data_IF_552328157485
#
_entry.id   IF_552328157485
#
_cell.length_a   1.000
_cell.length_b   1.000
_cell.length_c   1.000
_cell.angle_alpha   90.00
_cell.angle_beta   90.00
_cell.angle_gamma   90.00
#
_symmetry.space_group_name_H-M   'P 1'
#
loop_
_entity.id
_entity.type
_entity.pdbx_description
1 polymer ?
#
# COMPACT_ATOMS: atom_id res chain seq x y z
N UNK A 1 17.70 22.19 -9.04
CA UNK A 1 17.98 20.99 -8.16
C UNK A 1 16.93 20.76 -7.31
N UNK A 2 15.77 21.79 -6.84
CA UNK A 2 14.33 21.44 -6.26
C UNK A 2 13.53 20.70 -6.51
N UNK A 3 13.40 20.94 -7.88
CA UNK A 3 12.36 19.83 -8.74
C UNK A 3 12.59 18.61 -9.15
N UNK A 4 14.00 18.50 -9.54
CA UNK A 4 14.09 17.08 -9.47
C UNK A 4 14.35 16.34 -8.41
N UNK A 5 14.54 16.72 -6.90
CA UNK A 5 14.35 16.26 -5.78
C UNK A 5 13.40 15.61 -5.45
N UNK A 6 12.52 16.64 -6.08
CA UNK A 6 10.65 16.49 -6.06
C UNK A 6 10.20 15.59 -6.79
N UNK A 7 10.61 15.45 -8.17
CA UNK A 7 10.59 13.94 -9.01
C UNK A 7 10.79 13.06 -8.42
N UNK A 8 12.13 12.69 -7.93
CA UNK A 8 12.60 11.91 -7.39
C UNK A 8 12.28 10.96 -6.06
N UNK A 9 11.61 11.98 -5.45
CA UNK A 9 10.62 11.44 -4.41
C UNK A 9 9.14 10.89 -4.92
N UNK A 10 8.42 11.80 -6.04
CA UNK A 10 7.36 11.01 -6.66
C UNK A 10 7.70 9.64 -7.00
N UNK A 11 8.83 9.65 -7.47
CA UNK A 11 9.59 8.31 -8.35
C UNK A 11 9.58 7.06 -7.30
N UNK A 12 10.21 7.33 -6.31
CA UNK A 12 9.91 6.48 -5.45
C UNK A 12 8.72 6.26 -4.78
N UNK A 13 8.36 7.39 -4.48
CA UNK A 13 6.76 6.83 -3.85
C UNK A 13 6.08 6.20 -4.56
N UNK A 14 5.91 6.32 -6.10
CA UNK A 14 4.35 5.47 -6.96
C UNK A 14 5.03 4.26 -6.75
N UNK A 15 5.92 3.84 -6.73
CA UNK A 15 6.39 2.64 -6.50
C UNK A 15 6.73 1.89 -5.00
N UNK A 16 5.90 0.36 -5.23
CA UNK A 16 5.83 -0.43 -4.07
C UNK A 16 7.09 -1.37 -3.63
N UNK A 17 7.52 -1.22 -2.37
CA UNK A 17 8.38 -2.24 -1.77
C UNK A 17 7.67 -3.33 -1.39
N UNK A 18 8.78 -4.62 -1.34
CA UNK A 18 8.18 -5.94 -1.11
C UNK A 18 9.54 -6.57 -0.31
N UNK A 19 10.33 -5.42 -0.12
CA UNK A 19 11.83 -6.12 0.60
C UNK A 19 12.33 -5.20 1.19
N UNK A 20 12.06 -5.06 2.54
CA UNK A 20 12.43 -4.18 3.53
C UNK A 20 13.48 -4.75 4.58
N UNK A 21 14.88 -3.78 4.94
CA UNK A 21 15.51 -4.47 6.23
C UNK A 21 15.40 -4.25 7.21
N UNK A 22 14.33 -5.12 7.93
CA UNK A 22 14.24 -5.21 8.96
C UNK A 22 14.89 -5.58 10.42
N UNK A 23 16.36 -4.90 9.53
CA UNK A 23 17.39 -4.93 11.56
C UNK A 23 17.32 -3.76 11.52
N UNK A 24 16.38 -2.72 10.41
CA UNK A 24 16.86 -0.93 10.93
C UNK A 24 15.43 -0.50 11.81
N UNK A 25 15.58 0.43 12.49
CA UNK A 25 14.33 0.86 13.07
C UNK A 25 14.56 2.16 12.90
N UNK A 26 12.77 3.17 12.35
CA UNK A 26 12.93 4.39 12.20
C UNK A 26 12.89 4.94 13.49
N UNK A 27 13.45 6.39 13.20
CA UNK A 27 13.38 7.41 14.26
C UNK A 27 12.38 7.49 14.85
N UNK A 28 11.89 7.91 15.97
CA UNK A 28 11.26 8.75 16.94
C UNK A 28 10.62 10.08 16.14
N UNK A 29 11.67 10.82 15.77
CA UNK A 29 11.34 11.76 14.90
C UNK A 29 10.79 11.65 13.67
N UNK A 30 11.06 11.12 12.93
CA UNK A 30 10.55 10.31 11.25
C UNK A 30 9.35 9.74 11.64
N UNK A 31 8.92 9.17 12.39
CA UNK A 31 8.14 8.62 12.57
C UNK A 31 7.21 9.90 13.42
N UNK A 32 7.44 10.51 14.01
CA UNK A 32 6.69 11.54 14.23
C UNK A 32 5.80 12.66 13.33
N UNK A 33 7.31 12.41 12.33
CA UNK A 33 6.94 13.33 11.13
C UNK A 33 5.86 12.57 10.06
N UNK A 34 6.13 11.30 9.88
CA UNK A 34 5.02 10.55 9.29
C UNK A 34 3.70 10.68 10.06
N UNK A 35 3.13 10.36 11.39
CA UNK A 35 2.38 10.46 11.97
C UNK A 35 1.33 12.16 11.65
N UNK A 36 1.96 12.87 11.62
CA UNK A 36 2.00 14.32 11.55
C UNK A 36 1.24 14.47 10.10
N UNK A 37 2.26 13.84 9.45
CA UNK A 37 2.00 13.63 8.13
C UNK A 37 0.06 13.30 7.37
N UNK A 38 -0.08 12.29 7.99
CA UNK A 38 -1.36 11.27 8.10
C UNK A 38 -2.48 12.10 8.49
N UNK A 39 -2.08 12.28 9.40
CA UNK A 39 -3.44 13.11 10.69
C UNK A 39 -3.60 14.17 9.57
N UNK A 40 -2.58 15.04 9.38
CA UNK A 40 -3.24 16.33 8.89
C UNK A 40 -3.05 16.66 7.00
N UNK A 41 -2.75 15.35 6.72
CA UNK A 41 -3.68 15.64 5.36
C UNK A 41 -5.10 16.17 4.92
N UNK A 42 -5.24 16.78 4.02
CA UNK A 42 -6.36 17.21 3.55
C UNK A 42 -7.80 16.40 3.26
N UNK A 43 -8.99 16.64 3.97
CA UNK A 43 -10.16 15.78 3.67
C UNK A 43 -10.53 16.77 3.42
N UNK A 44 -12.68 16.50 3.65
CA UNK A 44 -13.58 16.97 3.38
C UNK A 44 -13.91 17.88 4.57
N UNK A 45 -14.09 19.16 4.33
CA UNK A 45 -14.14 19.94 5.97
C UNK A 45 -13.18 19.96 7.13
N UNK A 46 -12.12 19.02 6.78
CA UNK A 46 -10.91 19.15 7.62
C UNK A 46 -11.38 18.10 8.96
N UNK A 47 -12.41 17.09 8.35
CA UNK A 47 -12.30 16.40 9.54
C UNK A 47 -11.85 14.64 9.67
N UNK A 48 -11.20 14.58 9.04
CA UNK A 48 -10.39 13.39 9.15
C UNK A 48 -11.72 12.09 9.31
N UNK A 49 -12.30 11.17 8.30
CA UNK A 49 -12.81 10.43 7.98
C UNK A 49 -12.21 8.95 8.34
N UNK A 50 -11.31 9.10 9.51
CA UNK A 50 -10.62 7.54 9.54
C UNK A 50 -9.79 7.52 11.19
N UNK A 51 -9.30 6.65 11.53
CA UNK A 51 -8.70 6.80 12.72
C UNK A 51 -7.42 5.70 12.27
N UNK A 52 -6.25 6.30 12.76
CA UNK A 52 -5.02 5.49 12.75
C UNK A 52 -4.80 5.15 13.74
N UNK A 53 -4.05 3.99 13.44
CA UNK A 53 -3.19 2.86 13.98
C UNK A 53 -2.33 2.64 13.87
N UNK A 54 -0.80 2.88 14.27
CA UNK A 54 0.53 2.78 13.95
C UNK A 54 1.07 1.39 14.55
N UNK A 55 1.62 0.86 14.09
CA UNK A 55 2.53 -0.33 14.49
C UNK A 55 3.97 -0.31 14.47
N UNK A 56 4.65 -0.32 15.21
CA UNK A 56 6.39 -0.52 15.59
C UNK A 56 7.05 -1.73 16.18
N UNK A 57 6.09 -2.18 16.60
CA UNK A 57 6.45 -3.86 17.19
C UNK A 57 6.74 -4.92 16.35
N UNK A 58 7.55 -5.43 15.80
CA UNK A 58 7.97 -5.97 14.41
C UNK A 58 6.50 -7.26 15.24
N UNK A 59 6.31 -8.05 16.13
CA UNK A 59 5.58 -9.24 16.09
C UNK A 59 3.98 -8.87 15.68
N UNK A 60 3.83 -7.53 16.74
CA UNK A 60 2.22 -7.22 15.97
C UNK A 60 2.39 -6.88 14.60
N UNK A 61 3.40 -6.16 13.48
CA UNK A 61 3.52 -6.34 12.27
C UNK A 61 3.60 -7.56 11.71
N UNK A 62 4.14 -8.52 12.11
CA UNK A 62 3.83 -9.74 11.97
C UNK A 62 2.56 -10.78 11.76
N UNK A 63 2.02 -10.50 12.88
CA UNK A 63 0.37 -10.76 13.03
C UNK A 63 -0.61 -10.28 12.08
N UNK A 64 -0.14 -8.91 11.59
CA UNK A 64 -0.90 -7.92 10.47
C UNK A 64 -0.86 -8.37 9.19
N UNK A 65 0.46 -8.91 8.89
CA UNK A 65 1.17 -9.80 8.04
C UNK A 65 0.13 -11.39 7.47
N UNK A 66 0.17 -11.68 8.86
CA UNK A 66 -0.41 -12.90 8.53
C UNK A 66 -2.04 -12.96 8.37
N UNK A 67 -2.60 -11.18 8.36
CA UNK A 67 -4.01 -11.23 8.12
C UNK A 67 -4.40 -11.29 6.75
N UNK A 68 -3.05 -10.65 6.14
CA UNK A 68 -2.83 -10.74 4.49
C UNK A 68 -3.44 -11.75 3.63
N UNK A 69 -4.73 -11.35 2.96
CA UNK A 69 -4.77 -12.63 2.05
C UNK A 69 -3.67 -13.36 1.50
N UNK A 70 -3.98 -14.45 1.54
CA UNK A 70 -3.11 -15.20 0.49
C UNK A 70 -3.36 -15.00 -0.95
N UNK A 71 -2.40 -15.01 -1.49
CA UNK A 71 -2.50 -15.42 -3.16
C UNK A 71 -1.85 -16.73 -3.83
N UNK A 72 -2.55 -17.56 -3.91
CA UNK A 72 -1.56 -18.56 -4.99
C UNK A 72 -0.79 -18.19 -5.76
N UNK A 73 0.68 -18.29 -5.36
CA UNK A 73 1.12 -18.17 -6.43
C UNK A 73 1.43 -18.99 -7.42
N UNK A 74 0.22 -18.21 -8.52
CA UNK A 74 0.28 -18.82 -9.83
C UNK A 74 -0.70 -20.12 -10.03
N UNK A 75 -1.96 -20.07 -10.41
CA UNK A 75 -2.41 -21.12 -11.53
C UNK A 75 -2.14 -20.36 -13.02
N UNK A 76 -1.01 -21.15 -13.67
CA UNK A 76 -0.93 -21.16 -15.05
C UNK A 76 -1.93 -19.82 -15.93
N UNK A 77 -2.89 -20.23 -15.47
CA UNK A 77 -4.08 -19.48 -15.87
C UNK A 77 -3.87 -17.57 -15.85
N UNK A 78 -3.87 -17.50 -14.38
CA UNK A 78 -3.57 -15.93 -13.63
C UNK A 78 -2.39 -15.52 -14.30
N UNK A 79 -1.01 -16.44 -13.95
CA UNK A 79 -0.18 -15.88 -14.38
C UNK A 79 -0.12 -15.50 -15.85
N UNK A 80 -0.71 -16.49 -17.34
CA UNK A 80 -0.62 -15.90 -18.55
C UNK A 80 -1.56 -14.71 -18.76
N UNK A 81 -2.72 -14.70 -17.96
CA UNK A 81 -3.85 -13.62 -17.98
C UNK A 81 -2.86 -12.72 -17.80
N UNK A 82 -2.41 -11.75 -16.87
CA UNK A 82 -1.34 -11.20 -16.60
C UNK A 82 -0.25 -10.41 -16.58
N UNK A 83 0.44 -11.37 -17.78
CA UNK A 83 1.68 -11.76 -18.40
C UNK A 83 1.85 -12.05 -19.32
N UNK A 84 1.00 -11.32 -20.28
CA UNK A 84 0.75 -12.75 -21.73
C UNK A 84 2.11 -12.67 -22.55
N UNK A 85 3.65 -12.00 -22.09
CA UNK A 85 4.44 -11.66 -23.02
C UNK A 85 5.71 -12.04 -22.43
N UNK A 86 5.56 -12.90 -21.39
CA UNK A 86 6.68 -13.44 -20.28
C UNK A 86 7.17 -15.25 -21.37
N UNK A 87 8.13 -15.18 -21.50
CA UNK A 87 8.37 -17.05 -22.07
C UNK A 87 8.97 -17.34 -20.43
N UNK A 88 8.62 -17.09 -19.71
CA UNK A 88 9.56 -17.32 -18.50
C UNK A 88 8.05 -18.15 -17.51
N UNK A 89 8.51 -19.59 -17.83
CA UNK A 89 7.66 -20.89 -17.36
C UNK A 89 7.15 -20.40 -16.29
N UNK A 90 6.07 -21.41 -16.00
CA UNK A 90 4.88 -21.43 -15.60
C UNK A 90 5.11 -22.02 -14.18
N UNK A 91 4.97 -21.68 -12.52
CA UNK A 91 4.87 -22.81 -11.69
C UNK A 91 3.09 -22.81 -12.36
N UNK A 92 2.63 -24.32 -12.54
CA UNK A 92 2.10 -24.89 -12.74
C UNK A 92 2.05 -26.01 -11.69
N UNK A 93 0.87 -25.46 -10.76
CA UNK A 93 0.11 -26.39 -9.48
C UNK A 93 1.20 -25.56 -8.13
N UNK A 94 1.56 -24.34 -8.02
CA UNK A 94 2.55 -23.89 -6.78
C UNK A 94 1.42 -23.82 -5.61
N UNK A 95 0.68 -24.89 -4.78
CA UNK A 95 -0.16 -24.39 -3.57
C UNK A 95 1.19 -23.62 -2.71
N UNK A 96 1.62 -22.79 -3.15
CA UNK A 96 2.33 -21.63 -2.74
C UNK A 96 1.67 -20.64 -2.16
N UNK A 97 1.17 -20.81 -1.12
CA UNK A 97 -0.06 -19.44 -0.69
C UNK A 97 1.32 -18.32 -0.18
N UNK A 98 1.08 -17.32 -0.96
CA UNK A 98 2.18 -16.05 -0.24
C UNK A 98 0.92 -14.96 0.63
N UNK A 99 1.50 -14.32 1.55
CA UNK A 99 1.07 -13.19 2.10
C UNK A 99 1.99 -11.83 1.63
N UNK A 100 1.22 -10.96 1.43
CA UNK A 100 1.72 -9.47 1.19
C UNK A 100 2.86 -8.93 1.95
N UNK A 101 3.95 -9.30 1.51
CA UNK A 101 5.08 -8.85 1.96
C UNK A 101 5.27 -7.54 1.97
N UNK A 102 4.44 -6.24 1.04
CA UNK A 102 4.53 -5.33 1.33
C UNK A 102 4.08 -4.86 2.38
N UNK A 103 3.37 -5.20 3.59
CA UNK A 103 3.79 -4.95 5.24
C UNK A 103 4.45 -5.49 6.03
N UNK A 104 5.31 -6.44 5.54
CA UNK A 104 6.63 -6.95 6.62
C UNK A 104 7.86 -5.74 6.60
N UNK A 105 7.24 -4.70 7.06
CA UNK A 105 7.82 -3.11 7.30
C UNK A 105 8.76 -3.05 8.12
N UNK A 106 9.27 -1.76 8.77
CA UNK A 106 9.53 -1.50 9.99
C UNK A 106 8.80 -0.57 10.58
N UNK A 107 7.71 -0.11 9.89
CA UNK A 107 6.18 0.37 10.17
C UNK A 107 5.13 -0.10 10.01
N UNK A 108 3.91 -0.03 10.40
CA UNK A 108 2.73 -0.19 9.51
C UNK A 108 1.73 0.70 9.98
N UNK A 109 0.83 0.89 9.44
CA UNK A 109 0.05 2.53 9.31
C UNK A 109 -1.29 1.53 8.69
N UNK A 110 -1.92 1.79 9.73
CA UNK A 110 -3.38 0.74 9.37
C UNK A 110 -4.63 1.62 9.33
N UNK A 111 -5.46 2.21 8.56
CA UNK A 111 -6.29 3.59 8.40
C UNK A 111 -7.56 2.39 8.65
N UNK A 112 -8.42 2.80 9.91
CA UNK A 112 -9.61 2.17 10.42
C UNK A 112 -10.59 2.98 10.01
N UNK A 113 -11.94 2.57 9.82
CA UNK A 113 -13.20 3.13 10.21
C UNK A 113 -13.21 3.87 11.58
N UNK A 114 -13.52 5.17 12.13
CA UNK A 114 -13.59 6.09 13.55
C UNK A 114 -15.21 5.71 13.92
N UNK A 115 -15.69 4.29 14.09
CA UNK A 115 -16.98 4.33 14.41
C UNK A 115 -17.45 5.14 15.89
N UNK A 116 -16.57 5.12 16.83
CA UNK A 116 -16.46 5.99 17.69
C UNK A 116 -16.76 7.06 18.03
N UNK A 117 -16.46 8.17 16.65
CA UNK A 117 -16.06 9.47 16.50
C UNK A 117 -17.23 9.86 14.75
N UNK A 118 -18.23 9.53 15.30
CA UNK A 118 -18.94 9.80 14.00
C UNK A 118 -18.71 11.30 13.24
N UNK A 119 -18.40 11.74 12.29
CA UNK A 119 -18.47 12.78 11.98
C UNK A 119 -19.45 13.69 11.21
N UNK A 120 -20.08 14.89 10.52
CA UNK A 120 -20.64 15.78 9.81
C UNK A 120 -21.94 14.85 9.39
N UNK A 121 -21.58 14.77 8.39
CA UNK A 121 -22.49 13.39 7.70
C UNK A 121 -22.77 11.87 8.13
N UNK A 122 -21.97 11.55 8.64
CA UNK A 122 -22.10 10.42 9.28
C UNK A 122 -22.69 10.49 10.78
N UNK A 123 -22.65 11.31 11.28
CA UNK A 123 -24.22 11.66 12.49
C UNK A 123 -25.49 11.86 11.84
N UNK A 124 -25.57 12.29 10.93
CA UNK A 124 -26.62 12.70 9.99
C UNK A 124 -27.11 11.66 9.43
N UNK A 125 -26.69 10.37 9.37
CA UNK A 125 -27.09 9.25 8.78
C UNK A 125 -27.27 8.30 9.97
N UNK A 126 -25.96 8.19 11.26
CA UNK A 126 -26.84 7.22 12.03
C UNK A 126 -27.84 7.67 12.57
N UNK A 127 -28.18 9.25 12.75
CA UNK A 127 -29.55 9.68 13.39
C UNK A 127 -30.76 9.66 12.61
N UNK A 128 -30.82 9.81 11.63
CA UNK A 128 -32.16 9.54 10.72
C UNK A 128 -32.53 8.51 10.13
N UNK A 129 -31.95 7.03 11.00
CA UNK A 129 -32.25 5.68 10.50
C UNK A 129 -32.22 5.26 9.01
N UNK A 130 -33.00 6.12 8.30
CA UNK A 130 -33.02 6.03 6.46
C UNK A 130 -32.36 6.84 5.73
N UNK A 131 -31.10 7.03 6.08
CA UNK A 131 -30.27 7.11 5.32
C UNK A 131 -30.52 6.61 3.90
N UNK A 132 -30.86 6.83 2.61
CA UNK A 132 -30.58 6.51 1.01
C UNK A 132 -29.78 5.96 1.36
N UNK A 133 -29.71 4.44 -0.18
CA UNK A 133 -28.21 3.90 -0.59
C UNK A 133 -27.05 4.70 -1.04
N UNK A 134 -28.13 6.02 -1.48
CA UNK A 134 -27.00 6.97 -2.62
C UNK A 134 -26.49 7.98 -1.50
N UNK A 135 -26.42 8.12 -0.27
CA UNK A 135 -26.30 9.01 0.96
C UNK A 135 -24.62 7.93 1.56
N UNK A 136 -25.34 6.84 2.02
CA UNK A 136 -24.49 5.93 2.57
C UNK A 136 -23.05 5.64 1.33
N UNK A 137 -23.67 5.60 0.24
CA UNK A 137 -22.00 5.16 -0.71
C UNK A 137 -21.72 6.48 -0.85
N UNK A 138 -22.11 7.85 -0.92
CA UNK A 138 -21.48 8.95 -0.83
C UNK A 138 -20.37 9.07 0.34
N UNK A 139 -20.92 8.83 1.33
CA UNK A 139 -20.31 9.33 2.71
C UNK A 139 -18.78 8.17 2.66
N UNK A 140 -19.41 7.04 2.20
CA UNK A 140 -17.98 5.89 2.18
C UNK A 140 -16.88 6.28 1.21
N UNK A 141 -17.53 6.93 -0.07
CA UNK A 141 -16.38 7.50 -0.93
C UNK A 141 -15.76 8.46 -1.01
N UNK A 142 -16.38 9.30 0.59
CA UNK A 142 -15.43 10.72 1.31
C UNK A 142 -14.78 10.09 2.15
N UNK A 143 -14.71 9.05 2.70
CA UNK A 143 -13.76 8.22 3.66
C UNK A 143 -12.50 8.07 3.39
N UNK A 144 -12.53 6.96 1.79
CA UNK A 144 -12.14 6.70 0.76
C UNK A 144 -10.87 7.08 0.07
N UNK A 145 -11.59 8.70 0.12
CA UNK A 145 -10.79 9.77 -0.64
C UNK A 145 -10.10 10.07 0.28
N UNK A 146 -10.43 10.68 1.67
CA UNK A 146 -9.40 11.12 2.51
C UNK A 146 -8.01 9.67 3.33
N UNK A 147 -8.93 8.55 3.00
CA UNK A 147 -7.86 7.74 3.54
C UNK A 147 -6.79 8.00 1.67
N UNK A 148 -6.95 7.94 0.80
CA UNK A 148 -6.53 7.73 -0.66
C UNK A 148 -5.65 8.63 -0.13
N UNK A 149 -5.77 10.17 -0.12
CA UNK A 149 -5.24 11.74 -0.05
C UNK A 149 -4.23 11.35 0.92
N UNK A 150 -4.21 10.79 2.12
CA UNK A 150 -3.54 10.34 3.33
C UNK A 150 -2.75 9.91 3.51
N UNK A 151 -2.39 8.75 3.11
CA UNK A 151 -1.84 7.69 2.74
C UNK A 151 -0.85 7.58 1.14
N UNK A 152 -1.30 8.82 0.67
CA UNK A 152 -0.33 9.63 -0.70
C UNK A 152 0.51 10.47 -0.03
N UNK A 153 0.20 11.44 0.57
CA UNK A 153 0.83 12.15 1.23
C UNK A 153 2.05 11.08 2.33
N UNK A 154 1.52 10.45 2.97
CA UNK A 154 2.40 9.99 3.82
C UNK A 154 3.33 8.77 3.11
N UNK A 155 3.24 8.40 2.13
CA UNK A 155 4.26 7.53 0.71
C UNK A 155 5.20 8.68 0.50
N UNK A 156 4.95 9.66 -0.05
CA UNK A 156 5.36 10.96 -0.99
C UNK A 156 6.71 10.87 0.60
N UNK A 157 6.28 11.85 1.62
CA UNK A 157 7.29 12.12 2.88
C UNK A 157 8.12 11.62 3.04
N UNK A 158 7.36 10.08 3.19
CA UNK A 158 8.42 8.77 3.24
C UNK A 158 9.35 8.31 2.35
N UNK A 159 8.73 9.12 1.19
CA UNK A 159 10.13 9.02 0.19
C UNK A 159 11.01 9.93 0.53
N UNK A 160 10.40 11.36 0.81
CA UNK A 160 11.53 12.29 1.25
C UNK A 160 12.39 12.06 1.97
N UNK A 161 11.95 11.57 3.12
CA UNK A 161 12.90 11.27 4.60
C UNK A 161 13.74 9.69 4.14
N UNK A 162 13.88 9.28 2.70
CA UNK A 162 14.42 8.03 2.56
C UNK A 162 14.07 6.66 2.50
N UNK A 163 13.03 6.71 3.05
CA UNK A 163 12.02 5.12 3.21
C UNK A 163 11.34 4.51 1.93
N UNK A 164 10.85 3.72 1.88
CA UNK A 164 10.34 2.67 0.87
C UNK A 164 8.76 2.85 1.27
N UNK A 165 7.77 2.75 0.69
CA UNK A 165 6.30 2.69 1.20
C UNK A 165 6.31 0.97 0.55
N UNK A 166 5.13 0.56 1.04
CA UNK A 166 4.13 -0.75 0.70
C UNK A 166 2.65 -0.84 0.70
N UNK A 167 1.71 -1.17 -0.09
CA UNK A 167 0.06 -0.78 0.43
C UNK A 167 -0.65 -2.11 -0.30
N UNK A 168 -1.55 -2.57 0.99
CA UNK A 168 -2.16 -3.86 0.92
C UNK A 168 -3.64 -3.48 1.28
N UNK A 169 -4.33 -3.50 0.52
CA UNK A 169 -6.27 -3.94 0.73
C UNK A 169 -6.29 -4.91 1.14
N UNK A 170 -5.72 -5.69 0.53
CA UNK A 170 -6.29 -7.74 0.88
C UNK A 170 -5.60 -7.94 1.27
N UNK A 171 -6.55 -8.22 2.72
CA UNK A 171 -6.65 -8.49 3.93
C UNK A 171 -7.85 -9.55 4.74
N UNK A 172 -8.12 -10.82 5.65
CA UNK A 172 -9.10 -10.46 6.01
C UNK A 172 -9.39 -9.35 6.96
N UNK A 173 -10.56 -9.00 6.75
CA UNK A 173 -11.28 -7.97 7.71
C UNK A 173 -11.83 -8.75 9.15
N UNK A 174 -11.96 -9.88 9.44
CA UNK A 174 -12.60 -10.45 10.73
C UNK A 174 -10.79 -10.18 11.19
N UNK A 175 -9.98 -10.99 11.10
CA UNK A 175 -8.61 -11.20 11.48
C UNK A 175 -7.90 -10.16 11.72
N UNK A 176 -7.71 -8.90 11.13
CA UNK A 176 -7.12 -8.09 11.30
C UNK A 176 -7.78 -6.92 12.12
N UNK A 177 -9.15 -7.06 12.19
CA UNK A 177 -10.05 -5.92 13.43
C UNK A 177 -9.78 -6.57 14.20
N UNK A 178 -9.61 -7.48 14.77
CA UNK A 178 -9.41 -8.11 16.14
C UNK A 178 -7.86 -7.96 16.47
N UNK A 179 -6.92 -7.53 15.79
CA UNK A 179 -6.05 -6.99 16.23
C UNK A 179 -6.22 -5.04 16.32
N UNK A 180 -6.77 -4.39 15.31
CA UNK A 180 -6.65 -2.89 14.94
C UNK A 180 -8.19 -2.62 16.09
N UNK A 181 -8.79 -3.40 16.14
CA UNK A 181 -10.39 -3.06 16.87
C UNK A 181 -11.33 -2.07 16.36
N UNK A 182 -11.23 -1.71 15.18
CA UNK A 182 -12.09 -1.00 14.32
C UNK A 182 -11.88 -1.61 12.67
N UNK A 183 -12.61 -1.51 11.89
CA UNK A 183 -12.99 -1.82 10.85
C UNK A 183 -11.70 -1.32 10.02
N UNK A 184 -10.82 -2.05 9.43
CA UNK A 184 -9.69 -1.54 8.66
C UNK A 184 -10.10 -1.58 7.51
N UNK A 185 -9.67 -0.47 6.68
CA UNK A 185 -9.66 0.04 5.43
C UNK A 185 -8.62 -0.27 4.62
N UNK A 186 -7.16 0.18 4.86
CA UNK A 186 -6.02 0.40 4.03
C UNK A 186 -4.84 0.07 5.12
N UNK A 187 -3.56 -0.92 4.83
CA UNK A 187 -2.78 -1.23 5.54
C UNK A 187 -1.60 -0.14 4.73
N UNK A 188 -0.68 0.20 4.99
CA UNK A 188 0.91 1.47 4.37
C UNK A 188 1.76 0.88 4.89
N UNK A 189 2.72 0.09 4.73
CA UNK A 189 4.14 -0.01 5.45
C UNK A 189 4.80 0.53 4.64
N UNK A 190 5.86 1.26 5.95
CA UNK A 190 6.87 1.99 5.31
C UNK A 190 8.39 1.62 6.44
N UNK A 191 9.30 1.53 5.51
CA UNK A 191 10.76 1.36 5.78
C UNK A 191 12.00 1.36 5.22
N UNK A 192 12.87 1.12 5.74
CA UNK A 192 13.92 0.91 4.51
C UNK A 192 14.48 -0.24 3.65
N UNK A 193 14.64 0.41 2.55
CA UNK A 193 15.16 -0.60 1.66
C UNK A 193 16.62 -1.44 1.94
N UNK A 194 16.27 -2.52 1.68
CA UNK A 194 16.76 -3.60 1.90
C UNK A 194 18.40 -3.22 0.65
N UNK A 195 18.48 -2.69 -0.22
CA UNK A 195 18.81 -3.11 -1.32
C UNK A 195 18.93 -3.72 -2.53
N UNK A 196 17.97 -4.61 -2.44
CA UNK A 196 17.63 -5.76 -3.23
C UNK A 196 16.36 -5.22 -4.27
N UNK A 197 16.33 -6.12 -5.43
CA UNK A 197 15.08 -5.43 -5.73
C UNK A 197 13.83 -5.40 -4.94
N UNK A 198 13.30 -4.18 -5.35
CA UNK A 198 12.25 -4.19 -4.43
C UNK A 198 10.92 -4.99 -5.21
N UNK A 199 10.69 -5.21 -6.42
CA UNK A 199 9.79 -6.02 -6.43
C UNK A 199 9.97 -7.62 -6.25
N UNK A 200 11.32 -8.12 -5.36
CA UNK A 200 11.75 -9.86 -4.93
C UNK A 200 10.74 -9.15 -3.55
N UNK A 201 9.96 -10.27 -3.69
CA UNK A 201 8.84 -11.10 -2.24
C UNK A 201 10.20 -11.38 -1.78
N UNK A 202 9.99 -10.98 -0.39
CA UNK A 202 10.56 -11.69 0.95
C UNK A 202 10.46 -12.64 1.28
N UNK A 203 9.46 -13.00 1.24
CA UNK A 203 9.03 -14.51 2.16
C UNK A 203 9.22 -15.49 1.08
N UNK A 204 9.58 -15.26 -0.21
CA UNK A 204 10.44 -15.84 -1.24
C UNK A 204 11.53 -16.66 -1.31
N UNK A 205 12.32 -15.54 -0.91
CA UNK A 205 13.45 -16.10 -0.64
C UNK A 205 13.99 -16.93 0.35
N UNK A 206 12.91 -16.65 1.79
CA UNK A 206 13.36 -17.73 2.92
C UNK A 206 12.85 -18.88 2.92
N UNK A 207 11.87 -19.28 1.67
CA UNK A 207 11.79 -20.76 1.29
C UNK A 207 12.02 -21.60 0.30
N UNK A 208 12.56 -22.47 0.31
CA UNK A 208 13.03 -23.60 -0.23
C UNK A 208 11.87 -23.99 -1.30
N UNK A 209 11.80 -23.41 -2.11
CA UNK A 209 11.32 -23.50 -3.23
C UNK A 209 11.92 -24.46 -4.25
N UNK A 210 11.18 -25.57 -4.03
CA UNK A 210 11.57 -26.89 -5.21
C UNK A 210 11.51 -26.43 -6.73
N UNK A 211 12.73 -26.95 -6.95
CA UNK A 211 13.79 -26.86 -8.11
C UNK A 211 12.83 -26.77 -9.69
N UNK A 212 11.47 -27.09 -9.33
CA UNK A 212 10.87 -27.61 -10.19
C UNK A 212 9.43 -26.50 -10.67
N UNK A 213 9.45 -26.04 -9.44
CA UNK A 213 8.81 -24.78 -9.67
C UNK A 213 9.49 -23.51 -9.56
N UNK A 214 10.81 -23.25 -9.92
CA UNK A 214 11.68 -22.07 -10.22
C UNK A 214 11.71 -22.11 -11.89
N UNK A 215 11.30 -20.34 -12.00
CA UNK A 215 11.38 -20.08 -13.50
C UNK A 215 12.51 -19.41 -13.55
N UNK A 216 13.67 -19.63 -15.03
CA UNK A 216 14.09 -18.43 -15.55
C UNK A 216 15.44 -19.11 -14.98
N UNK A 217 16.81 -18.60 -15.75
CA UNK A 217 18.21 -18.42 -15.54
C UNK A 217 18.64 -17.77 -14.07
N UNK A 218 17.66 -17.13 -13.42
CA UNK A 218 17.94 -16.52 -12.22
C UNK A 218 16.72 -16.76 -11.26
N UNK A 219 17.35 -18.47 -11.52
CA UNK A 219 16.47 -19.18 -10.15
C UNK A 219 16.39 -18.74 -8.60
N UNK A 220 16.50 -17.91 -8.34
CA UNK A 220 16.52 -17.35 -7.16
C UNK A 220 15.46 -16.42 -6.71
N UNK A 221 14.81 -15.36 -7.68
CA UNK A 221 14.09 -14.33 -7.72
C UNK A 221 12.92 -13.91 -8.10
N UNK A 222 11.92 -14.14 -7.54
CA UNK A 222 10.55 -14.03 -8.00
C UNK A 222 10.52 -12.47 -8.32
N UNK A 223 10.13 -11.96 -9.18
CA UNK A 223 9.76 -10.58 -9.15
C UNK A 223 8.53 -10.09 -9.85
N UNK A 224 7.87 -9.51 -9.08
CA UNK A 224 6.79 -8.89 -9.34
C UNK A 224 7.03 -7.75 -10.98
N UNK A 225 5.85 -7.87 -11.96
CA UNK A 225 6.43 -6.96 -13.24
C UNK A 225 6.02 -5.56 -12.92
N UNK A 226 7.24 -4.86 -13.50
CA UNK A 226 6.76 -3.43 -13.96
C UNK A 226 5.99 -3.13 -14.91
N UNK A 227 5.11 -2.25 -14.50
CA UNK A 227 4.32 -1.78 -15.68
C UNK A 227 4.51 -0.09 -15.56
N UNK A 228 4.55 0.51 -16.87
CA UNK A 228 4.73 1.89 -17.02
C UNK A 228 3.51 2.30 -16.86
N UNK A 229 3.72 3.59 -16.61
CA UNK A 229 2.11 4.31 -16.59
C UNK A 229 2.55 5.12 -17.79
N UNK A 230 1.14 5.41 -18.73
CA UNK A 230 0.17 5.70 -19.45
C UNK A 230 -0.61 6.59 -19.30
N UNK A 231 -0.81 7.84 -18.74
CA UNK A 231 -1.54 8.81 -19.03
C UNK A 231 -1.55 10.03 -19.67
N UNK A 232 -2.84 9.94 -20.35
CA UNK A 232 -3.04 11.08 -21.13
C UNK A 232 -3.61 12.37 -20.37
N UNK A 233 -2.66 13.33 -20.65
CA UNK A 233 -3.10 15.02 -19.64
C UNK A 233 -3.34 15.43 -20.23
N UNK A 234 -4.59 15.96 -21.02
CA UNK A 234 -5.22 17.57 -21.69
C UNK A 234 -5.21 18.21 -21.02
N UNK A 235 -4.66 19.25 -21.38
CA UNK A 235 -4.31 20.78 -20.58
C UNK A 235 -5.27 21.92 -21.42
N UNK A 236 -6.43 21.81 -21.03
CA UNK A 236 -7.45 23.16 -21.85
C UNK A 236 -7.17 24.85 -21.52
N UNK A 237 -5.96 25.39 -20.83
CA UNK A 237 -5.69 26.61 -20.57
C UNK A 237 -4.68 27.34 -21.70
N UNK A 238 -4.76 27.32 -22.81
CA UNK A 238 -4.28 27.87 -23.98
C UNK A 238 -2.66 28.61 -23.45
N UNK A 239 -2.10 27.91 -22.09
CA UNK A 239 -0.82 27.45 -22.32
C UNK A 239 -0.38 26.80 -23.08
N UNK A 240 0.40 26.96 -23.74
CA UNK A 240 1.43 25.96 -24.74
C UNK A 240 2.43 25.86 -23.72
N UNK A 241 2.44 25.06 -23.06
CA UNK A 241 3.50 23.89 -22.26
C UNK A 241 4.01 23.02 -23.41
N UNK A 242 5.07 23.80 -24.13
CA UNK A 242 5.88 22.56 -25.16
C UNK A 242 6.16 21.36 -24.92
N UNK A 243 5.85 20.57 -25.35
CA UNK A 243 5.82 18.78 -25.36
C UNK A 243 6.77 18.50 -24.71
N UNK A 244 7.44 19.02 -23.98
CA UNK A 244 9.12 18.42 -23.20
C UNK A 244 8.97 18.25 -21.74
N UNK A 245 7.65 17.56 -20.94
CA UNK A 245 7.66 17.46 -19.71
C UNK A 245 7.36 16.32 -19.27
N UNK A 246 7.62 14.58 -20.02
CA UNK A 246 7.10 13.69 -19.69
C UNK A 246 8.37 12.63 -20.34
#
# INVERSE_FOLDING_TARGET
MKHQTIKKAVDVAQRTQRNYDLSKKISKEDLDTLIYTAINSPSKQNETHFKLKVYTDPNLIRKIYDCTKRFSLFTREYFNKMFKDTDKGVIANANYEVKNSQILSNVVFVYCDDEDNLRGGEQIIANKGNASEYTTMKFNRIKDFSIGISSGQLSLVGAILGYKTGYCSAFSVPELQSITKNEPKLIVGIGYDNNMDRRLHSEIFNRDIPKEYRTGADDEHWKFPSFDKELKVEINNGLDYENNML
#
